data_IF_626010108557
#
_entry.id   IF_626010108557
#
_cell.length_a   1.000
_cell.length_b   1.000
_cell.length_c   1.000
_cell.angle_alpha   90.00
_cell.angle_beta   90.00
_cell.angle_gamma   90.00
#
_symmetry.space_group_name_H-M   'P 1'
#
loop_
_entity.id
_entity.type
_entity.pdbx_description
1 polymer ?
#
# COMPACT_ATOMS: atom_id res chain seq x y z
N UNK A 1 6.31 16.36 -28.15
CA UNK A 1 6.15 15.67 -27.36
C UNK A 1 6.81 14.42 -27.12
N UNK A 2 7.68 13.58 -26.07
CA UNK A 2 7.79 12.49 -26.16
C UNK A 2 6.90 11.39 -25.50
N UNK A 3 6.02 10.64 -26.36
CA UNK A 3 5.56 9.73 -25.58
C UNK A 3 6.04 9.72 -23.96
N UNK A 4 5.45 9.07 -23.49
CA UNK A 4 6.08 8.71 -21.68
C UNK A 4 5.95 7.15 -21.68
N UNK A 5 6.67 6.75 -21.06
CA UNK A 5 7.61 5.16 -21.40
C UNK A 5 6.84 5.11 -19.80
N UNK A 6 6.41 3.89 -19.56
CA UNK A 6 6.24 3.47 -18.48
C UNK A 6 7.11 3.09 -17.46
N UNK A 7 7.51 3.41 -16.50
CA UNK A 7 8.50 3.24 -15.27
C UNK A 7 8.65 1.72 -15.24
N UNK A 8 9.54 1.34 -15.25
CA UNK A 8 10.17 -0.24 -15.26
C UNK A 8 11.26 -0.38 -14.56
N UNK A 9 11.46 -1.63 -13.46
CA UNK A 9 12.68 -2.25 -13.09
C UNK A 9 12.83 -3.43 -13.32
N UNK A 10 13.95 -4.09 -13.72
CA UNK A 10 13.84 -5.24 -14.12
C UNK A 10 13.83 -6.25 -13.08
N UNK A 11 13.10 -7.11 -12.96
CA UNK A 11 12.52 -7.71 -12.16
C UNK A 11 11.94 -7.38 -11.12
N UNK A 12 11.44 -6.50 -11.15
CA UNK A 12 10.34 -5.64 -10.19
C UNK A 12 9.17 -5.70 -11.11
N UNK A 13 7.86 -5.14 -10.27
CA UNK A 13 6.66 -4.93 -10.55
C UNK A 13 6.15 -3.58 -10.06
N UNK A 14 6.23 -2.38 -10.78
CA UNK A 14 6.53 -1.20 -9.99
C UNK A 14 4.65 -0.54 -10.42
N UNK A 15 4.19 -0.11 -9.18
CA UNK A 15 2.98 0.59 -9.30
C UNK A 15 3.47 2.16 -8.56
N UNK A 16 2.32 2.91 -8.99
CA UNK A 16 2.65 4.18 -8.59
C UNK A 16 0.74 4.92 -7.99
N UNK A 17 1.31 5.72 -6.78
CA UNK A 17 -0.32 6.01 -6.72
C UNK A 17 -1.10 7.25 -7.63
N UNK A 18 -2.72 6.98 -7.24
CA UNK A 18 -3.38 7.96 -8.00
C UNK A 18 -2.88 9.43 -8.00
N UNK A 19 -2.24 9.47 -6.39
CA UNK A 19 -2.21 10.90 -6.42
C UNK A 19 -0.71 11.34 -6.74
N UNK A 20 0.00 11.05 -7.77
CA UNK A 20 1.56 11.29 -8.05
C UNK A 20 1.48 12.79 -8.84
N UNK A 21 -0.18 13.16 -9.21
CA UNK A 21 -0.96 13.95 -10.18
C UNK A 21 -1.96 14.62 -9.44
N UNK A 22 -1.32 16.01 -8.58
CA UNK A 22 -2.60 16.58 -7.82
C UNK A 22 -3.88 17.09 -8.62
N UNK A 23 -5.03 16.11 -8.88
CA UNK A 23 -5.93 16.57 -9.24
C UNK A 23 -7.22 15.82 -8.92
N UNK A 24 -8.19 15.63 -9.33
CA UNK A 24 -9.29 14.71 -9.06
C UNK A 24 -9.27 13.53 -9.50
N UNK A 25 -9.69 12.30 -9.43
CA UNK A 25 -9.22 11.03 -9.28
C UNK A 25 -9.05 10.62 -11.08
N UNK A 26 -10.55 10.98 -11.80
CA UNK A 26 -10.21 10.90 -13.50
C UNK A 26 -9.35 11.32 -14.13
N UNK A 27 -8.91 12.78 -14.08
CA UNK A 27 -7.78 13.48 -14.69
C UNK A 27 -6.50 13.15 -14.13
N UNK A 28 -6.39 12.68 -12.76
CA UNK A 28 -5.56 12.19 -12.63
C UNK A 28 -4.90 11.01 -13.16
N UNK A 29 -5.35 10.15 -12.86
CA UNK A 29 -5.63 8.70 -13.80
C UNK A 29 -5.11 8.75 -15.28
N UNK A 30 -6.24 9.72 -15.95
CA UNK A 30 -5.33 9.89 -17.48
C UNK A 30 -3.77 10.10 -17.28
N UNK A 31 -3.61 10.47 -16.56
CA UNK A 31 -2.04 11.02 -16.68
C UNK A 31 -1.49 9.69 -16.42
N UNK A 32 -1.64 9.22 -14.94
CA UNK A 32 -1.20 7.88 -14.38
C UNK A 32 -0.56 6.75 -15.22
N UNK A 33 -1.83 6.50 -16.32
CA UNK A 33 -1.92 5.32 -17.06
C UNK A 33 -0.26 5.38 -17.98
N UNK A 34 0.11 6.85 -17.82
CA UNK A 34 1.26 6.81 -18.92
C UNK A 34 2.35 6.13 -17.95
N UNK A 35 3.04 6.43 -17.05
CA UNK A 35 3.66 6.18 -16.34
C UNK A 35 3.78 4.51 -15.64
N UNK A 36 2.68 3.86 -15.03
CA UNK A 36 3.01 2.50 -14.58
C UNK A 36 1.94 1.97 -15.02
N UNK A 37 2.54 0.50 -14.57
CA UNK A 37 1.69 -0.63 -14.90
C UNK A 37 0.56 -1.15 -13.66
N UNK A 38 0.68 -0.24 -12.94
CA UNK A 38 -0.63 -0.52 -11.86
C UNK A 38 -0.31 0.37 -11.17
N UNK A 39 -1.87 1.29 -10.63
CA UNK A 39 -2.22 1.98 -10.15
C UNK A 39 -3.05 1.39 -8.64
N UNK A 40 -2.40 2.26 -7.82
CA UNK A 40 -3.01 2.27 -6.26
C UNK A 40 -4.09 3.57 -6.23
N UNK A 41 -5.25 2.84 -6.57
CA UNK A 41 -6.79 3.75 -6.01
C UNK A 41 -6.37 4.46 -4.57
N UNK A 42 -6.28 5.55 -4.34
CA UNK A 42 -6.29 6.07 -2.26
C UNK A 42 -7.57 6.17 -2.29
N UNK A 43 -8.16 5.63 -1.75
CA UNK A 43 -9.76 6.39 -1.16
C UNK A 43 -9.19 6.53 0.60
N UNK A 44 -8.49 7.69 0.65
CA UNK A 44 -7.67 7.78 1.84
C UNK A 44 -8.95 8.29 2.81
N UNK A 45 -10.27 8.63 3.03
CA UNK A 45 -11.87 8.95 3.52
C UNK A 45 -13.11 8.41 2.77
N UNK A 46 -13.62 8.11 3.92
CA UNK A 46 -15.11 7.40 3.58
C UNK A 46 -15.67 8.48 4.18
N UNK A 47 -15.47 9.19 5.43
CA UNK A 47 -16.26 10.10 6.58
C UNK A 47 -17.47 9.18 6.79
N UNK A 48 -18.69 9.65 7.56
CA UNK A 48 -18.87 9.01 8.49
C UNK A 48 -19.85 7.65 7.84
N UNK A 49 -20.44 7.90 6.86
CA UNK A 49 -21.44 6.91 6.18
C UNK A 49 -21.06 6.40 4.75
N UNK A 50 -19.61 6.50 4.22
CA UNK A 50 -19.50 6.23 2.91
C UNK A 50 -19.50 7.86 1.57
N UNK A 51 -19.76 9.07 2.62
CA UNK A 51 -20.30 10.49 1.24
C UNK A 51 -19.02 10.66 1.02
N UNK A 52 -17.19 10.04 1.38
CA UNK A 52 -16.40 10.88 0.75
C UNK A 52 -15.71 9.60 0.20
N UNK A 53 -16.31 8.67 -0.31
CA UNK A 53 -16.03 7.97 -1.39
C UNK A 53 -16.37 8.11 -2.60
N UNK A 54 -15.48 7.65 -3.60
CA UNK A 54 -15.57 8.05 -4.91
C UNK A 54 -16.85 7.24 -5.71
N UNK A 55 -17.28 7.93 -6.48
CA UNK A 55 -18.92 7.82 -7.34
C UNK A 55 -18.74 6.27 -7.87
N UNK A 56 -19.73 5.40 -8.28
CA UNK A 56 -19.92 4.18 -9.36
C UNK A 56 -19.70 5.06 -10.49
N UNK A 57 -19.94 6.30 -11.16
CA UNK A 57 -19.90 7.11 -12.43
C UNK A 57 -18.42 7.20 -12.80
N UNK A 58 -17.72 7.53 -11.79
CA UNK A 58 -15.94 8.09 -11.62
C UNK A 58 -15.62 6.07 -11.56
N UNK A 59 -15.97 5.16 -11.09
CA UNK A 59 -15.25 4.02 -11.34
C UNK A 59 -15.63 3.07 -12.14
N UNK A 60 -16.66 3.35 -13.48
CA UNK A 60 -17.12 2.92 -14.16
C UNK A 60 -15.83 3.54 -15.55
N UNK A 61 -15.98 4.96 -15.30
CA UNK A 61 -14.88 5.50 -16.21
C UNK A 61 -13.58 5.06 -15.79
N UNK A 62 -13.00 5.33 -14.50
CA UNK A 62 -11.78 4.49 -14.45
C UNK A 62 -11.80 3.59 -14.85
N UNK A 63 -12.43 2.64 -14.72
CA UNK A 63 -12.56 1.01 -15.63
C UNK A 63 -11.92 0.81 -16.82
N UNK A 64 -12.64 2.30 -17.84
CA UNK A 64 -12.51 2.17 -19.31
C UNK A 64 -11.19 2.80 -19.49
N UNK A 65 -10.49 3.51 -18.50
CA UNK A 65 -9.38 4.36 -19.04
C UNK A 65 -7.84 3.09 -18.71
N UNK A 66 -8.62 1.80 -17.73
CA UNK A 66 -7.87 1.38 -17.00
C UNK A 66 -7.72 -0.08 -18.05
N UNK A 67 -8.69 -0.26 -18.89
CA UNK A 67 -8.85 -1.24 -20.48
C UNK A 67 -8.29 -0.46 -20.91
N UNK A 68 -8.24 0.43 -21.90
CA UNK A 68 -7.61 1.21 -23.12
C UNK A 68 -6.11 1.05 -22.65
N UNK A 69 -5.59 1.33 -21.55
CA UNK A 69 -4.20 1.89 -21.51
C UNK A 69 -3.71 0.31 -20.87
N UNK A 70 -4.39 -0.91 -20.47
CA UNK A 70 -3.55 -2.14 -20.22
C UNK A 70 -3.31 -1.98 -18.53
N UNK A 71 -3.58 -1.35 -18.18
CA UNK A 71 -3.13 -1.04 -16.72
C UNK A 71 -3.93 -1.97 -15.31
N UNK A 72 -3.43 -2.00 -14.28
CA UNK A 72 -4.07 -2.98 -13.09
C UNK A 72 -4.31 -2.10 -11.62
N UNK A 73 -4.95 -2.37 -11.03
CA UNK A 73 -5.85 -1.84 -9.68
C UNK A 73 -4.91 -2.54 -8.50
N UNK A 74 -4.43 -1.94 -7.66
CA UNK A 74 -4.66 -1.96 -6.25
C UNK A 74 -5.51 -0.97 -5.75
N UNK A 75 -5.89 -1.24 -4.62
CA UNK A 75 -6.68 -0.39 -3.57
C UNK A 75 -6.44 -0.06 -2.20
N UNK A 76 -5.94 1.34 -1.82
CA UNK A 76 -6.02 1.58 -0.37
C UNK A 76 -7.29 2.02 -0.13
N UNK A 77 -7.74 1.24 1.13
CA UNK A 77 -8.53 1.48 1.65
C UNK A 77 -8.50 2.60 2.54
N UNK A 78 -10.01 3.65 3.06
CA UNK A 78 -9.94 4.52 3.60
C UNK A 78 -9.32 4.60 4.96
N UNK A 79 -8.53 5.26 5.63
CA UNK A 79 -7.98 5.79 6.94
C UNK A 79 -8.13 6.06 7.89
N UNK A 80 -9.45 7.05 7.72
CA UNK A 80 -10.44 7.53 8.24
C UNK A 80 -11.22 6.81 9.48
N UNK A 81 -10.65 5.74 10.15
CA UNK A 81 -11.54 5.28 10.78
C UNK A 81 -10.61 4.12 11.67
N UNK A 82 -11.51 3.23 12.66
CA UNK A 82 -10.54 2.54 13.51
C UNK A 82 -11.40 1.67 14.60
N UNK A 83 -10.55 1.21 15.04
CA UNK A 83 -11.22 -0.40 15.92
C UNK A 83 -10.72 0.23 17.29
N UNK A 84 -11.06 1.31 17.69
CA UNK A 84 -11.14 1.75 19.28
C UNK A 84 -12.75 1.28 20.02
N UNK A 85 -13.50 1.22 19.90
CA UNK A 85 -14.90 0.78 20.12
C UNK A 85 -15.34 -0.03 19.58
N UNK A 86 -16.32 -0.56 19.96
CA UNK A 86 -17.38 -1.60 18.94
C UNK A 86 -17.63 -0.74 18.01
N UNK A 87 -18.48 0.74 18.44
CA UNK A 87 -19.44 1.41 17.61
C UNK A 87 -18.55 1.95 16.35
N UNK A 88 -17.04 2.18 16.78
CA UNK A 88 -15.92 2.94 15.64
C UNK A 88 -15.39 1.60 14.98
N UNK A 89 -15.39 0.51 15.77
CA UNK A 89 -15.05 -0.79 14.47
C UNK A 89 -15.89 -1.01 13.50
N UNK A 90 -17.21 -1.08 13.99
CA UNK A 90 -18.50 -1.64 13.08
C UNK A 90 -18.68 -0.54 11.95
N UNK A 91 -18.72 0.71 12.41
CA UNK A 91 -18.81 1.93 11.37
C UNK A 91 -17.34 1.65 10.64
N UNK A 92 -16.54 1.73 10.94
CA UNK A 92 -14.80 1.56 9.86
C UNK A 92 -15.38 0.05 9.15
N UNK A 93 -15.67 -0.70 9.63
CA UNK A 93 -16.29 -2.12 8.81
C UNK A 93 -17.26 -2.00 7.69
N UNK A 94 -18.59 -1.35 8.10
CA UNK A 94 -19.17 -0.69 6.89
C UNK A 94 -18.87 0.14 5.85
N UNK A 95 -18.06 0.67 6.07
CA UNK A 95 -17.37 1.77 5.48
C UNK A 95 -16.34 1.09 4.40
N UNK A 96 -15.50 0.02 5.13
CA UNK A 96 -14.37 -0.76 4.40
C UNK A 96 -15.37 -1.33 3.22
N UNK A 97 -16.24 -2.22 3.39
CA UNK A 97 -17.19 -3.29 3.04
C UNK A 97 -17.71 -2.27 1.85
N UNK A 98 -18.10 -1.33 1.78
CA UNK A 98 -18.56 -0.18 1.21
C UNK A 98 -17.78 0.11 0.03
N UNK A 99 -16.58 0.41 0.21
CA UNK A 99 -15.08 0.49 -0.56
C UNK A 99 -15.04 -0.81 -1.43
N UNK A 100 -14.76 -1.64 -1.27
CA UNK A 100 -14.48 -2.97 -1.63
C UNK A 100 -15.95 -3.39 -2.26
N UNK A 101 -16.84 -3.34 -2.19
CA UNK A 101 -18.03 -3.30 -3.11
C UNK A 101 -18.19 -2.39 -4.35
N UNK A 102 -17.42 -1.47 -3.69
CA UNK A 102 -17.82 0.09 -4.97
C UNK A 102 -16.31 -0.09 -5.79
N UNK A 103 -15.44 -0.17 -5.33
CA UNK A 103 -14.12 -0.84 -5.95
C UNK A 103 -14.27 -2.04 -6.95
N UNK A 104 -14.85 -3.31 -6.59
CA UNK A 104 -14.97 -4.61 -7.42
C UNK A 104 -14.96 -4.32 -8.91
N UNK A 105 -15.35 -3.84 -9.58
CA UNK A 105 -15.76 -3.34 -11.00
C UNK A 105 -14.32 -3.03 -11.62
N UNK A 106 -12.89 -2.32 -10.60
CA UNK A 106 -11.82 -2.51 -11.50
C UNK A 106 -10.72 -3.57 -10.95
N UNK A 107 -11.66 -4.53 -10.60
CA UNK A 107 -10.83 -6.09 -10.56
C UNK A 107 -9.61 -5.95 -9.81
N UNK A 108 -9.60 -4.88 -8.70
CA UNK A 108 -8.61 -4.87 -7.93
C UNK A 108 -7.59 -6.56 -7.82
N UNK A 109 -6.25 -6.63 -7.77
CA UNK A 109 -5.48 -7.92 -7.03
C UNK A 109 -5.39 -7.75 -5.34
N UNK A 110 -5.19 -6.59 -5.58
CA UNK A 110 -5.05 -6.28 -3.83
C UNK A 110 -6.14 -4.73 -3.06
N UNK A 111 -6.70 -5.16 -2.19
CA UNK A 111 -7.12 -3.97 -1.34
C UNK A 111 -6.15 -4.15 -0.19
N UNK A 112 -5.74 -2.52 0.13
CA UNK A 112 -5.00 -2.58 1.25
C UNK A 112 -5.40 -1.90 2.54
N UNK A 113 -5.52 -2.44 3.49
CA UNK A 113 -6.24 -1.82 4.84
C UNK A 113 -5.19 -1.86 6.05
N UNK A 114 -5.27 -0.54 6.20
CA UNK A 114 -4.96 -0.65 8.02
C UNK A 114 -5.97 -0.71 9.12
N UNK A 115 -4.75 -1.64 10.02
CA UNK A 115 -5.54 -1.71 11.11
C UNK A 115 -5.00 -0.54 12.44
N UNK A 116 -5.71 0.14 12.48
CA UNK A 116 -5.49 1.14 13.66
C UNK A 116 -6.64 1.19 14.68
N UNK A 117 -6.05 1.26 16.21
CA UNK A 117 -7.12 1.90 17.28
C UNK A 117 -6.80 3.36 17.84
N UNK A 118 -7.76 4.05 18.23
CA UNK A 118 -8.06 5.28 17.97
C UNK A 118 -7.07 5.68 19.37
N UNK A 119 -6.36 4.82 20.14
CA UNK A 119 -5.50 5.33 20.90
C UNK A 119 -4.07 5.39 20.47
N UNK A 120 -3.97 6.70 20.15
CA UNK A 120 -2.37 6.88 19.49
C UNK A 120 -1.61 7.86 21.05
N UNK A 121 -0.63 6.71 21.09
CA UNK A 121 0.18 6.72 22.64
C UNK A 121 0.63 7.99 22.46
N UNK A 122 1.44 8.43 23.29
CA UNK A 122 2.14 9.83 23.23
C UNK A 122 3.34 9.11 22.27
N UNK A 123 4.47 9.98 21.85
CA UNK A 123 5.59 9.90 20.99
C UNK A 123 6.58 8.50 21.37
N UNK A 124 6.34 8.14 22.38
CA UNK A 124 7.39 7.06 23.23
C UNK A 124 6.65 6.15 23.28
N UNK A 125 5.46 5.35 23.06
CA UNK A 125 4.66 4.39 23.36
C UNK A 125 4.00 4.03 22.04
N UNK A 126 4.79 2.87 21.88
CA UNK A 126 3.97 1.58 20.77
C UNK A 126 2.74 1.27 21.12
N UNK A 127 2.06 1.23 19.97
CA UNK A 127 0.74 0.46 20.26
C UNK A 127 0.78 -0.63 19.75
N UNK A 128 -0.05 -1.36 21.31
CA UNK A 128 -0.16 -2.89 21.23
C UNK A 128 -1.38 -3.34 20.89
N UNK A 129 -2.10 -4.28 20.45
CA UNK A 129 -3.35 -5.02 20.55
C UNK A 129 -3.81 -5.40 21.89
N UNK A 130 -4.57 -4.70 22.66
CA UNK A 130 -5.43 -5.60 23.56
C UNK A 130 -6.38 -6.71 23.09
N UNK A 131 -6.69 -7.93 23.81
CA UNK A 131 -6.66 -8.63 23.88
C UNK A 131 -8.82 -8.50 22.86
N UNK A 132 -9.24 -7.70 23.47
CA UNK A 132 -10.54 -7.24 23.01
C UNK A 132 -10.71 -6.27 21.96
N UNK A 133 -9.33 -5.77 21.61
CA UNK A 133 -9.25 -5.02 20.04
C UNK A 133 -9.19 -5.62 19.10
N UNK A 134 -8.05 -7.18 19.50
CA UNK A 134 -8.07 -8.32 18.50
C UNK A 134 -8.97 -8.96 18.01
N UNK A 135 -9.96 -9.45 18.94
CA UNK A 135 -11.13 -10.25 18.81
C UNK A 135 -12.08 -9.32 17.94
N UNK A 136 -12.41 -8.03 18.32
CA UNK A 136 -12.88 -6.71 17.52
C UNK A 136 -12.62 -6.73 15.68
N UNK A 137 -11.36 -6.86 16.44
CA UNK A 137 -10.73 -6.45 14.05
C UNK A 137 -10.70 -7.63 14.13
N UNK A 138 -10.81 -9.16 14.73
CA UNK A 138 -10.43 -10.66 13.61
C UNK A 138 -12.17 -10.72 13.42
N UNK A 139 -13.70 -10.16 14.80
CA UNK A 139 -14.39 -10.15 13.83
C UNK A 139 -14.86 -9.33 12.51
N UNK A 140 -14.34 -8.18 12.51
CA UNK A 140 -14.54 -7.34 11.43
C UNK A 140 -13.80 -8.09 9.88
N UNK A 141 -12.63 -8.44 10.55
CA UNK A 141 -12.06 -8.97 9.01
C UNK A 141 -13.00 -10.26 8.59
N UNK A 142 -13.49 -10.88 9.89
CA UNK A 142 -14.83 -12.25 9.37
C UNK A 142 -15.79 -12.02 8.20
N UNK A 143 -16.21 -10.71 8.59
CA UNK A 143 -17.69 -10.12 8.21
C UNK A 143 -16.99 -8.87 6.42
N UNK A 144 -15.18 -8.67 6.63
CA UNK A 144 -14.64 -7.71 4.95
C UNK A 144 -14.40 -9.11 4.48
N UNK A 145 -14.37 -10.57 4.68
CA UNK A 145 -13.87 -11.48 3.96
C UNK A 145 -14.81 -12.05 2.61
N UNK A 146 -15.75 -12.21 3.21
CA UNK A 146 -17.17 -12.47 1.88
C UNK A 146 -16.99 -11.41 0.65
N UNK A 147 -16.80 -10.37 0.94
CA UNK A 147 -17.11 -9.50 -0.16
C UNK A 147 -15.16 -9.43 -0.74
N UNK A 148 -14.70 -10.36 -0.31
CA UNK A 148 -13.27 -10.28 -1.59
C UNK A 148 -13.47 -11.37 -2.50
N UNK A 149 -13.05 -11.32 -3.67
CA UNK A 149 -13.06 -12.30 -4.80
C UNK A 149 -11.80 -13.61 -4.00
N UNK A 150 -11.03 -13.46 -3.01
CA UNK A 150 -10.58 -14.60 -2.44
C UNK A 150 -9.42 -13.49 -1.12
N UNK A 151 -9.34 -14.46 -0.15
CA UNK A 151 -9.30 -13.62 1.43
C UNK A 151 -7.98 -12.57 1.18
N UNK A 152 -6.89 -13.49 0.45
CA UNK A 152 -5.72 -13.02 0.43
C UNK A 152 -5.62 -11.36 -0.55
N UNK A 153 -6.76 -11.22 -1.11
CA UNK A 153 -6.55 -10.35 -1.90
C UNK A 153 -6.57 -8.72 -0.69
N UNK A 154 -6.89 -9.15 0.32
CA UNK A 154 -6.84 -8.06 1.55
C UNK A 154 -5.66 -8.19 2.23
N UNK A 155 -4.84 -7.49 2.01
CA UNK A 155 -3.88 -7.19 2.70
C UNK A 155 -3.46 -5.82 3.64
N UNK A 156 -2.94 -6.30 4.86
CA UNK A 156 -2.88 -5.49 6.13
C UNK A 156 -1.56 -5.33 5.91
N UNK A 157 -1.65 -3.43 6.35
CA UNK A 157 -0.18 -3.04 6.26
C UNK A 157 0.00 -2.67 7.52
N UNK A 158 1.65 -2.74 7.41
CA UNK A 158 2.23 -2.15 8.93
C UNK A 158 2.37 -0.42 8.90
N UNK A 159 2.51 -0.18 10.01
CA UNK A 159 2.11 1.06 10.02
C UNK A 159 3.39 1.54 11.59
N UNK A 160 3.76 3.21 11.21
CA UNK A 160 4.60 3.43 11.65
C UNK A 160 3.80 3.55 13.66
N UNK A 161 4.79 3.74 14.31
CA UNK A 161 4.64 3.76 15.68
C UNK A 161 3.76 2.48 16.54
N UNK A 162 3.87 1.32 15.54
CA UNK A 162 3.20 0.13 16.04
C UNK A 162 4.66 -1.05 15.81
N UNK A 163 4.57 -2.16 16.95
CA UNK A 163 5.83 -2.79 16.94
C UNK A 163 5.42 -3.81 15.62
N UNK A 164 6.62 -4.34 15.43
CA UNK A 164 6.67 -5.30 14.12
C UNK A 164 5.91 -6.53 14.24
N UNK A 165 5.58 -6.92 14.92
CA UNK A 165 4.58 -7.96 15.65
C UNK A 165 3.24 -7.74 15.24
N UNK A 166 2.87 -6.63 15.43
CA UNK A 166 1.61 -6.12 15.76
C UNK A 166 0.79 -6.85 14.54
N UNK A 167 1.01 -7.09 13.40
CA UNK A 167 -0.20 -7.54 12.56
C UNK A 167 0.05 -9.05 12.85
N UNK A 168 1.21 -9.72 13.22
CA UNK A 168 1.78 -11.46 13.29
C UNK A 168 0.29 -12.07 13.82
N UNK A 169 -0.30 -11.58 14.89
CA UNK A 169 -1.57 -12.46 15.56
C UNK A 169 -2.90 -12.23 14.45
N UNK A 170 -2.98 -11.47 13.45
CA UNK A 170 -4.17 -11.52 12.75
C UNK A 170 -3.61 -11.92 11.63
N UNK A 171 -2.84 -11.72 11.10
CA UNK A 171 -2.03 -12.18 9.33
C UNK A 171 -2.29 -13.89 10.32
N UNK A 172 -1.56 -14.30 11.07
CA UNK A 172 -1.55 -15.80 11.26
C UNK A 172 -2.81 -16.46 11.79
N UNK A 173 -3.98 -15.61 11.87
CA UNK A 173 -5.18 -15.99 12.30
C UNK A 173 -6.47 -16.18 11.27
N UNK A 174 -5.82 -15.35 10.27
CA UNK A 174 -7.43 -14.73 9.08
C UNK A 174 -6.05 -15.20 7.78
N UNK A 175 -6.75 -15.82 7.11
CA UNK A 175 -6.76 -16.19 5.48
C UNK A 175 -5.52 -14.81 4.45
N UNK A 176 -5.90 -13.74 5.35
CA UNK A 176 -4.96 -12.15 4.97
C UNK A 176 -3.83 -12.03 4.54
N UNK A 177 -3.51 -11.14 3.51
CA UNK A 177 -2.39 -11.23 3.71
C UNK A 177 -1.23 -9.83 4.16
N UNK A 178 -0.37 -9.56 4.08
CA UNK A 178 0.40 -8.39 4.37
C UNK A 178 1.08 -7.30 2.77
N UNK A 179 0.45 -5.56 2.84
CA UNK A 179 1.67 -5.15 2.68
C UNK A 179 2.18 -4.73 3.32
N UNK A 180 3.78 -5.13 2.98
CA UNK A 180 5.19 -4.62 3.29
C UNK A 180 4.93 -3.55 3.15
N UNK A 181 5.03 -2.01 4.11
CA UNK A 181 5.38 -0.81 3.88
C UNK A 181 7.09 -0.81 4.55
N UNK A 182 8.06 -0.35 3.67
CA UNK A 182 9.78 -0.76 3.61
C UNK A 182 9.50 0.65 3.96
N UNK A 183 8.86 1.62 3.93
CA UNK A 183 9.21 3.17 4.27
C UNK A 183 8.74 3.83 5.40
N UNK A 184 7.67 3.04 6.03
CA UNK A 184 7.55 2.68 7.29
C UNK A 184 7.86 2.49 8.60
N UNK A 185 9.02 1.23 7.92
CA UNK A 185 9.94 0.41 8.72
C UNK A 185 11.13 0.98 8.97
N UNK A 186 11.62 2.02 7.89
CA UNK A 186 12.86 2.78 7.85
C UNK A 186 12.22 4.15 9.06
N UNK A 187 11.36 4.65 8.93
CA UNK A 187 10.72 6.09 9.74
C UNK A 187 10.95 5.43 11.22
N UNK A 188 10.57 4.11 11.29
CA UNK A 188 10.70 3.75 12.86
C UNK A 188 12.56 3.24 13.51
N UNK A 189 13.51 3.85 12.54
CA UNK A 189 14.56 3.03 12.82
C UNK A 189 14.96 1.84 12.54
N UNK A 190 14.10 1.24 11.98
CA UNK A 190 14.47 -0.15 11.73
C UNK A 190 15.37 -0.89 10.18
N UNK A 191 15.15 -2.21 10.36
CA UNK A 191 16.11 -2.67 9.23
C UNK A 191 14.41 -3.64 8.58
N UNK A 192 14.41 -2.38 7.37
CA UNK A 192 12.91 -3.69 6.68
C UNK A 192 13.82 -5.31 5.78
N UNK A 193 15.12 -4.93 5.47
CA UNK A 193 15.55 -6.44 5.10
C UNK A 193 16.01 -7.80 6.17
N UNK A 194 15.71 -7.57 7.21
CA UNK A 194 15.48 -8.37 8.74
C UNK A 194 14.40 -9.05 8.67
N UNK A 195 13.17 -8.28 8.59
CA UNK A 195 12.12 -8.49 8.16
C UNK A 195 11.73 -9.37 7.00
N UNK A 196 12.02 -8.71 6.05
CA UNK A 196 11.42 -9.80 4.22
C UNK A 196 11.80 -11.27 4.54
N UNK A 197 12.49 -11.59 5.28
CA UNK A 197 12.89 -13.25 5.14
C UNK A 197 11.70 -13.54 5.97
N UNK A 198 11.24 -12.80 7.25
CA UNK A 198 10.01 -13.48 8.26
C UNK A 198 8.78 -13.68 7.69
N UNK A 199 7.97 -12.64 6.95
CA UNK A 199 7.16 -11.97 6.49
C UNK A 199 6.85 -12.46 5.02
N UNK A 200 7.93 -13.11 4.45
CA UNK A 200 8.07 -13.29 3.26
C UNK A 200 6.66 -14.40 2.84
N UNK A 201 6.58 -15.42 3.65
CA UNK A 201 5.41 -15.46 3.03
C UNK A 201 3.83 -15.42 2.97
N UNK A 202 3.32 -13.96 3.70
CA UNK A 202 2.64 -13.61 3.71
C UNK A 202 2.54 -12.54 2.94
N UNK A 203 3.72 -12.19 2.65
CA UNK A 203 3.84 -10.77 1.64
C UNK A 203 3.07 -10.86 0.16
N UNK A 204 2.08 -10.20 0.08
CA UNK A 204 1.48 -9.79 -1.44
C UNK A 204 2.05 -8.78 -2.04
N UNK A 205 2.24 -7.64 -1.35
CA UNK A 205 2.77 -6.13 -2.05
C UNK A 205 3.68 -5.56 -1.11
N UNK A 206 4.16 -4.42 -1.56
CA UNK A 206 5.05 -3.81 -1.02
C UNK A 206 4.48 -2.19 -1.24
N UNK A 207 4.42 -1.43 -0.36
CA UNK A 207 4.36 -0.28 -0.28
C UNK A 207 6.38 0.25 0.16
N UNK A 208 6.70 1.34 -0.77
CA UNK A 208 8.18 1.49 -0.64
C UNK A 208 8.07 3.62 -1.01
N UNK A 209 8.74 4.13 0.23
CA UNK A 209 8.90 5.59 -0.37
C UNK A 209 10.42 5.95 1.00
N UNK A 210 10.79 6.93 0.38
CA UNK A 210 11.93 7.53 0.97
C UNK A 210 11.82 8.47 2.26
N UNK A 211 12.19 8.59 3.26
CA UNK A 211 11.91 9.81 3.90
C UNK A 211 13.55 10.83 3.72
N UNK A 212 12.51 12.35 4.31
CA UNK A 212 12.84 14.06 4.46
C UNK A 212 13.14 14.37 5.71
N UNK A 213 12.38 15.19 5.64
CA UNK A 213 11.33 16.12 6.70
C UNK A 213 9.95 14.91 7.25
N UNK A 214 9.65 14.10 6.31
CA UNK A 214 8.27 13.65 6.28
C UNK A 214 8.50 12.31 5.51
N UNK A 215 7.68 11.40 5.76
CA UNK A 215 7.65 9.96 4.74
C UNK A 215 6.97 10.43 3.38
N UNK A 216 6.61 9.42 2.31
CA UNK A 216 5.80 9.55 1.91
C UNK A 216 7.14 10.49 0.31
N UNK A 217 8.35 10.32 0.51
CA UNK A 217 9.02 11.30 -0.45
C UNK A 217 9.90 10.46 -1.22
N UNK A 218 10.69 11.09 -2.37
CA UNK A 218 11.38 10.24 -3.18
C UNK A 218 12.35 9.18 -2.47
N UNK A 219 12.83 7.97 -3.16
CA UNK A 219 13.79 7.56 -2.34
C UNK A 219 15.18 7.70 -2.87
N UNK A 220 15.64 8.85 -3.55
CA UNK A 220 16.89 9.30 -3.76
C UNK A 220 17.55 10.10 -2.59
N UNK A 221 16.11 10.40 -1.62
CA UNK A 221 16.94 11.30 0.06
C UNK A 221 17.21 9.62 0.76
N UNK A 222 16.86 8.80 0.22
CA UNK A 222 17.56 7.48 1.09
C UNK A 222 19.01 7.20 0.77
N UNK A 223 19.79 7.03 1.75
CA UNK A 223 21.34 6.22 1.41
C UNK A 223 21.14 5.22 0.47
N UNK A 224 22.28 5.31 -0.58
CA UNK A 224 22.29 3.95 -1.53
C UNK A 224 22.15 2.58 -0.96
N UNK A 225 23.30 2.64 -0.20
CA UNK A 225 23.58 1.15 0.67
C UNK A 225 22.10 0.86 1.73
N UNK A 226 21.27 1.71 2.08
CA UNK A 226 20.00 1.30 2.40
C UNK A 226 18.89 0.83 1.61
N UNK A 227 18.82 1.71 0.77
CA UNK A 227 18.01 1.17 -0.37
C UNK A 227 18.03 -0.24 -1.01
N UNK A 228 19.72 -0.47 -1.39
CA UNK A 228 20.40 -1.65 -1.94
C UNK A 228 20.23 -2.76 -1.07
N UNK A 229 19.99 -2.63 0.05
CA UNK A 229 19.75 -3.40 1.70
C UNK A 229 18.64 -3.97 1.63
N UNK A 230 17.72 -3.78 1.06
CA UNK A 230 16.39 -4.11 0.78
C UNK A 230 15.95 -4.38 -0.49
N UNK A 231 17.17 -4.06 -1.82
CA UNK A 231 16.24 -4.86 -3.26
C UNK A 231 17.01 -5.56 -3.56
N UNK A 232 18.38 -5.63 -3.31
CA UNK A 232 19.28 -6.75 -3.54
C UNK A 232 18.63 -8.00 -3.27
N UNK A 233 18.40 -8.36 -1.82
CA UNK A 233 18.04 -9.56 -1.53
C UNK A 233 16.99 -9.85 -2.51
N UNK A 234 15.89 -8.88 -2.55
CA UNK A 234 14.51 -9.27 -4.00
C UNK A 234 15.09 -9.70 -4.92
N UNK A 235 15.79 -9.26 -5.70
CA UNK A 235 16.45 -9.82 -7.02
C UNK A 235 17.19 -11.46 -6.84
N UNK A 236 18.02 -11.11 -5.86
CA UNK A 236 18.74 -12.61 -5.55
C UNK A 236 17.61 -13.96 -5.26
N UNK A 237 16.55 -13.61 -4.43
CA UNK A 237 15.24 -14.53 -3.83
C UNK A 237 14.53 -14.78 -5.31
N UNK A 238 14.67 -13.85 -6.13
CA UNK A 238 13.75 -13.78 -7.14
C UNK A 238 12.39 -13.51 -6.53
N UNK A 239 12.22 -12.51 -5.68
CA UNK A 239 10.96 -11.79 -5.31
C UNK A 239 10.56 -11.00 -5.75
N UNK A 240 9.37 -10.75 -6.43
CA UNK A 240 9.06 -9.99 -7.48
C UNK A 240 7.31 -9.19 -6.90
N UNK A 241 7.21 -8.83 -5.91
CA UNK A 241 6.26 -8.69 -5.44
C UNK A 241 5.66 -6.99 -6.48
N UNK A 242 4.35 -7.02 -6.20
CA UNK A 242 4.05 -5.06 -6.84
C UNK A 242 4.75 -4.31 -5.77
N UNK A 243 5.34 -3.61 -5.93
CA UNK A 243 5.93 -2.24 -5.17
C UNK A 243 5.36 -1.00 -5.62
N UNK A 244 4.16 -0.46 -4.51
CA UNK A 244 3.65 0.59 -5.04
C UNK A 244 4.34 1.81 -4.32
N UNK A 245 5.37 2.47 -5.34
CA UNK A 245 6.11 3.83 -4.81
C UNK A 245 4.62 4.43 -4.08
N UNK A 246 4.63 4.73 -3.08
CA UNK A 246 3.79 5.53 -2.17
C UNK A 246 4.85 6.85 -1.64
N UNK A 247 4.24 7.63 -2.80
CA UNK A 247 4.65 8.89 -3.23
C UNK A 247 3.70 10.08 -3.99
N UNK A 248 3.36 11.20 -3.63
CA UNK A 248 2.14 12.18 -3.67
C UNK A 248 2.92 13.50 -4.20
N UNK A 249 3.56 13.14 -5.50
CA UNK A 249 4.04 14.09 -6.78
C UNK A 249 4.63 13.21 -8.02
N UNK A 250 4.76 13.65 -9.22
CA UNK A 250 5.57 13.09 -10.34
C UNK A 250 6.76 13.16 -10.28
N UNK A 251 7.37 14.17 -9.52
CA UNK A 251 8.63 14.54 -9.35
C UNK A 251 9.66 13.38 -8.12
N UNK A 252 8.79 12.90 -7.39
CA UNK A 252 9.00 11.85 -6.08
C UNK A 252 9.02 10.55 -6.70
N UNK A 253 8.22 10.45 -7.64
CA UNK A 253 7.80 8.90 -8.42
C UNK A 253 8.84 8.69 -9.09
N UNK A 254 9.13 9.96 -10.18
CA UNK A 254 10.09 9.90 -11.32
C UNK A 254 11.63 9.42 -10.61
N UNK A 255 11.68 10.50 -9.46
CA UNK A 255 13.07 10.29 -8.43
C UNK A 255 12.76 8.89 -7.87
N UNK A 256 12.45 8.33 -7.55
CA UNK A 256 12.00 7.17 -6.83
C UNK A 256 12.42 5.98 -8.06
N UNK A 257 11.81 6.14 -8.37
CA UNK A 257 11.83 4.93 -9.97
C UNK A 257 13.54 4.92 -10.56
N UNK A 258 13.83 6.18 -10.81
CA UNK A 258 15.71 6.38 -11.18
C UNK A 258 16.43 5.82 -9.92
N UNK A 259 15.95 6.03 -8.50
CA UNK A 259 17.12 5.45 -7.50
C UNK A 259 17.41 4.34 -7.93
N UNK A 260 15.71 3.55 -8.28
CA UNK A 260 15.95 1.91 -8.16
C UNK A 260 16.60 1.46 -9.26
N UNK A 261 16.69 2.03 -10.27
CA UNK A 261 17.39 1.76 -11.63
C UNK A 261 18.98 1.94 -10.89
N UNK A 262 19.40 2.79 -10.17
CA UNK A 262 20.70 2.62 -9.78
C UNK A 262 21.09 1.57 -9.40
N UNK A 263 20.40 1.48 -8.22
CA UNK A 263 19.97 0.31 -7.14
C UNK A 263 20.51 -0.92 -8.06
N UNK A 264 19.80 -1.32 -9.34
CA UNK A 264 19.51 -2.22 -10.04
C UNK A 264 21.35 -2.26 -10.63
N UNK A 265 21.95 -1.10 -11.12
CA UNK A 265 22.81 -1.20 -11.64
C UNK A 265 24.01 -1.82 -11.04
N UNK A 266 24.21 -1.16 -9.70
CA UNK A 266 25.00 -1.40 -8.59
C UNK A 266 24.78 -2.96 -8.45
N UNK A 267 23.76 -3.48 -8.56
CA UNK A 267 23.43 -5.21 -7.83
C UNK A 267 23.54 -5.58 -9.51
N UNK A 268 23.66 -5.86 -10.50
CA UNK A 268 24.09 -6.27 -11.45
C UNK A 268 26.08 -6.55 -11.78
N UNK A 269 26.37 -4.95 -11.03
CA UNK A 269 27.88 -4.98 -11.26
C UNK A 269 28.78 -5.68 -10.47
N UNK A 270 28.00 -6.20 -9.08
CA UNK A 270 28.79 -7.35 -8.32
C UNK A 270 28.50 -8.81 -8.28
N UNK A 271 27.54 -9.08 -9.38
CA UNK A 271 27.24 -10.25 -9.87
C UNK A 271 27.46 -10.58 -11.51
#
# INVERSE_FOLDING_TARGET
MKTPHKCRVPGLSIGCTSFIIPDYYVPAIRECVHYADDIALLLLEAGDHGEGLITPAEIRELAGIAADAGVKWNVHLPTDGGFATEESGRRYTENIIRAIDLTRELEPHTWVMHVVTDHIPGPDMRLHLTERETERILRSLEQITPHLPAPECLALENLERHPTDYLDKLVSATPHSRCFDIGHVWKEGLRPEELLPLWLPDIRMCHLHGLEKRDHKSLHHMPAATLDAILHPMWDIRFSPLITLEVFSLDDFLNSHQAMLESHERYISKH
#
